data_IF_568754507452
#
_entry.id   IF_568754507452
#
_cell.length_a   1.000
_cell.length_b   1.000
_cell.length_c   1.000
_cell.angle_alpha   90.00
_cell.angle_beta   90.00
_cell.angle_gamma   90.00
#
_symmetry.space_group_name_H-M   'P 1'
#
loop_
_entity.id
_entity.type
_entity.pdbx_description
1 polymer ?
#
# COMPACT_ATOMS: atom_id res chain seq x y z
N UNK A 1 51.90 -26.62 -37.43
CA UNK A 1 51.21 -25.65 -37.55
C UNK A 1 49.74 -25.23 -36.76
N UNK A 2 49.93 -24.42 -35.59
CA UNK A 2 48.72 -24.57 -34.47
C UNK A 2 48.74 -23.09 -35.20
N UNK A 3 47.50 -22.73 -34.77
CA UNK A 3 47.16 -20.92 -35.05
C UNK A 3 45.83 -20.82 -33.15
N UNK A 4 46.46 -20.72 -32.20
CA UNK A 4 45.80 -20.06 -30.88
C UNK A 4 45.16 -19.00 -31.25
N UNK A 5 43.91 -19.03 -31.06
CA UNK A 5 43.24 -17.99 -30.68
C UNK A 5 42.75 -17.43 -29.61
N UNK A 6 43.67 -16.33 -29.53
CA UNK A 6 43.06 -15.65 -28.29
C UNK A 6 41.54 -15.35 -27.60
N UNK A 7 41.82 -16.07 -26.51
CA UNK A 7 40.10 -15.28 -25.86
C UNK A 7 39.85 -13.62 -26.13
N UNK A 8 38.83 -13.48 -26.32
CA UNK A 8 38.68 -11.79 -26.00
C UNK A 8 38.60 -10.97 -24.94
N UNK A 9 39.47 -9.97 -24.42
CA UNK A 9 39.39 -9.17 -23.04
C UNK A 9 38.49 -9.44 -22.31
N UNK A 10 38.10 -9.58 -21.28
CA UNK A 10 37.08 -9.14 -20.28
C UNK A 10 36.67 -7.51 -20.08
N UNK A 11 35.48 -6.67 -21.10
CA UNK A 11 35.29 -6.26 -20.03
C UNK A 11 34.48 -5.53 -18.70
N UNK A 12 35.28 -5.78 -17.29
CA UNK A 12 35.50 -4.44 -17.15
C UNK A 12 33.79 -4.07 -16.48
N UNK A 13 33.26 -5.20 -15.81
CA UNK A 13 32.11 -4.46 -14.65
C UNK A 13 32.47 -3.48 -13.57
N UNK A 14 33.23 -2.26 -13.90
CA UNK A 14 32.61 -0.72 -13.43
C UNK A 14 33.18 0.42 -14.04
N UNK A 15 31.56 0.85 -13.95
CA UNK A 15 31.50 2.07 -14.32
C UNK A 15 30.27 2.83 -13.23
N UNK A 16 31.07 3.70 -12.56
CA UNK A 16 30.78 5.16 -12.17
C UNK A 16 29.60 4.88 -10.54
N UNK A 17 30.19 6.07 -10.15
CA UNK A 17 29.21 6.64 -8.78
C UNK A 17 27.84 7.63 -9.26
N UNK A 18 28.29 8.15 -10.78
CA UNK A 18 26.62 8.16 -11.38
C UNK A 18 25.79 7.86 -11.28
N UNK A 19 25.25 6.45 -11.39
CA UNK A 19 24.30 5.70 -11.22
C UNK A 19 23.47 6.17 -9.61
N UNK A 20 24.44 6.92 -8.82
CA UNK A 20 23.79 7.11 -7.31
C UNK A 20 23.23 8.28 -7.24
N UNK A 21 23.46 9.40 -8.31
CA UNK A 21 22.95 10.19 -8.57
C UNK A 21 21.90 10.83 -9.53
N UNK A 22 22.25 9.77 -10.80
CA UNK A 22 21.19 9.54 -11.65
C UNK A 22 19.77 8.98 -10.83
N UNK A 23 20.14 8.08 -10.36
CA UNK A 23 18.94 7.59 -9.10
C UNK A 23 18.18 8.20 -7.99
N UNK A 24 18.79 9.22 -8.06
CA UNK A 24 18.04 10.54 -6.79
C UNK A 24 17.35 11.69 -8.05
N UNK A 25 17.37 11.33 -9.53
CA UNK A 25 16.28 12.06 -10.14
C UNK A 25 15.41 11.35 -10.60
N UNK A 26 14.92 9.75 -10.49
CA UNK A 26 14.18 9.45 -10.85
C UNK A 26 12.70 10.03 -10.12
N UNK A 27 12.42 10.32 -9.10
CA UNK A 27 11.36 10.87 -8.76
C UNK A 27 10.82 12.08 -9.74
N UNK A 28 11.87 13.08 -9.94
CA UNK A 28 11.31 14.23 -10.91
C UNK A 28 11.38 13.60 -12.35
N UNK A 29 12.29 12.27 -12.67
CA UNK A 29 11.72 12.08 -13.98
C UNK A 29 10.67 11.48 -14.52
N UNK A 30 9.77 10.41 -13.15
CA UNK A 30 8.44 9.59 -13.19
C UNK A 30 7.23 10.83 -12.73
N UNK A 31 7.74 12.32 -11.80
CA UNK A 31 6.77 13.33 -12.10
C UNK A 31 6.24 13.88 -13.00
N UNK A 32 7.31 13.90 -14.12
CA UNK A 32 7.29 14.33 -15.57
C UNK A 32 7.00 13.58 -16.73
N UNK A 33 6.78 12.24 -16.39
CA UNK A 33 6.32 11.23 -17.22
C UNK A 33 4.64 11.07 -16.99
N UNK A 34 4.48 11.27 -15.89
CA UNK A 34 3.09 11.15 -15.29
C UNK A 34 2.04 12.49 -15.86
N UNK A 35 3.06 13.66 -15.49
CA UNK A 35 2.84 14.97 -16.56
C UNK A 35 2.46 15.10 -17.98
N UNK A 36 3.58 14.03 -18.21
CA UNK A 36 3.19 13.85 -20.43
C UNK A 36 2.47 12.99 -20.49
N UNK A 37 1.92 12.34 -19.67
CA UNK A 37 1.16 10.52 -19.87
C UNK A 37 -0.55 10.85 -19.25
N UNK A 38 -1.11 11.48 -19.92
CA UNK A 38 -2.64 11.82 -19.05
C UNK A 38 -3.20 10.66 -18.95
N UNK A 39 -3.70 9.30 -19.62
CA UNK A 39 -3.75 7.93 -18.92
C UNK A 39 -3.33 7.24 -17.96
N UNK A 40 -2.06 7.88 -17.41
CA UNK A 40 -1.51 6.90 -16.95
C UNK A 40 -1.95 7.75 -15.10
N UNK A 41 -2.17 8.88 -15.31
CA UNK A 41 -2.68 9.72 -14.10
C UNK A 41 -3.94 9.20 -13.24
N UNK A 42 -4.81 8.42 -14.18
CA UNK A 42 -6.09 7.59 -13.55
C UNK A 42 -5.83 7.05 -12.47
N UNK A 43 -4.32 6.02 -12.84
CA UNK A 43 -4.00 4.95 -11.92
C UNK A 43 -3.62 5.06 -10.51
N UNK A 44 -2.96 6.35 -10.93
CA UNK A 44 -2.48 7.02 -9.32
C UNK A 44 -3.78 7.94 -8.57
N UNK A 45 -4.51 8.55 -9.23
CA UNK A 45 -5.45 9.59 -8.66
C UNK A 45 -6.86 8.52 -7.92
N UNK A 46 -6.78 7.55 -8.47
CA UNK A 46 -8.20 6.66 -8.07
C UNK A 46 -8.19 5.91 -6.90
N UNK A 47 -6.46 5.60 -6.43
CA UNK A 47 -6.21 4.90 -5.41
C UNK A 47 -6.25 6.42 -4.39
N UNK A 48 -6.05 7.56 -4.31
CA UNK A 48 -5.93 8.72 -3.40
C UNK A 48 -7.25 9.11 -3.54
N UNK A 49 -7.98 8.93 -4.32
CA UNK A 49 -9.31 9.01 -4.11
C UNK A 49 -10.55 8.23 -3.26
N UNK A 50 -9.99 7.17 -3.50
CA UNK A 50 -10.46 5.94 -2.69
C UNK A 50 -10.10 5.88 -1.33
N UNK A 51 -8.96 6.27 -1.29
CA UNK A 51 -8.66 6.13 0.29
C UNK A 51 -8.88 7.92 0.80
N UNK A 52 -9.00 8.83 0.45
CA UNK A 52 -9.53 9.99 1.05
C UNK A 52 -11.22 9.55 1.04
N UNK A 53 -12.33 8.59 0.63
CA UNK A 53 -13.04 8.62 0.60
C UNK A 53 -13.72 7.88 1.90
N UNK A 54 -12.70 6.61 1.52
CA UNK A 54 -12.98 4.90 2.50
C UNK A 54 -12.16 5.32 3.84
N UNK A 55 -11.01 6.11 3.49
CA UNK A 55 -9.99 6.19 4.73
C UNK A 55 -10.58 7.57 5.74
N UNK A 56 -10.83 8.54 5.19
CA UNK A 56 -11.91 9.62 5.88
C UNK A 56 -12.73 8.82 7.00
N UNK A 57 -13.63 8.46 6.21
CA UNK A 57 -15.26 7.56 6.83
C UNK A 57 -14.31 6.94 8.09
N UNK A 58 -13.60 5.54 7.80
CA UNK A 58 -12.85 4.72 8.94
C UNK A 58 -12.19 5.67 9.70
N UNK A 59 -11.15 6.88 9.13
CA UNK A 59 -11.01 7.56 10.36
C UNK A 59 -11.63 8.14 11.65
N UNK A 60 -12.66 8.41 10.57
CA UNK A 60 -13.96 9.56 11.71
C UNK A 60 -14.76 8.26 12.48
N UNK A 61 -15.18 7.28 11.70
CA UNK A 61 -15.56 5.56 12.80
C UNK A 61 -14.63 5.40 13.76
N UNK A 62 -13.44 5.46 13.59
CA UNK A 62 -12.26 4.55 14.76
C UNK A 62 -12.17 5.46 15.61
N UNK A 63 -11.71 7.41 15.34
CA UNK A 63 -11.97 7.78 16.25
C UNK A 63 -13.24 8.33 16.93
N UNK A 64 -14.12 8.31 16.44
CA UNK A 64 -15.74 8.38 17.45
C UNK A 64 -15.61 7.19 18.01
N UNK A 65 -15.71 5.90 17.94
CA UNK A 65 -15.57 5.19 18.85
C UNK A 65 -14.63 4.65 19.49
N UNK A 66 -13.29 5.11 19.26
CA UNK A 66 -12.04 5.14 19.94
C UNK A 66 -12.41 5.96 21.22
N UNK A 67 -13.02 7.12 20.90
CA UNK A 67 -13.10 7.63 22.32
C UNK A 67 -13.97 7.66 23.42
N UNK A 68 -14.80 6.95 22.61
CA UNK A 68 -15.90 6.87 23.31
C UNK A 68 -15.91 5.51 24.48
N UNK A 69 -15.04 4.42 23.82
CA UNK A 69 -14.22 3.42 24.51
C UNK A 69 -13.36 3.96 25.41
N UNK A 70 -12.64 5.06 25.56
CA UNK A 70 -11.71 5.75 26.14
C UNK A 70 -12.34 6.08 27.66
N UNK A 71 -13.57 7.04 27.27
CA UNK A 71 -14.41 7.51 28.28
C UNK A 71 -15.38 6.51 29.09
N UNK A 72 -15.14 5.16 28.49
CA UNK A 72 -16.04 4.15 29.08
C UNK A 72 -15.19 3.65 30.30
N UNK A 73 -13.88 3.29 29.80
CA UNK A 73 -12.74 2.78 30.34
C UNK A 73 -12.26 3.68 31.53
N UNK A 74 -12.78 4.62 31.17
CA UNK A 74 -12.08 6.36 32.50
C UNK A 74 -13.45 5.93 33.60
N UNK A 75 -14.78 5.72 33.02
CA UNK A 75 -15.73 6.20 33.70
C UNK A 75 -15.98 5.09 34.95
N UNK A 76 -15.57 3.74 34.70
CA UNK A 76 -15.26 2.52 35.20
C UNK A 76 -14.13 2.53 36.46
N UNK A 77 -13.09 3.61 36.27
CA UNK A 77 -12.02 3.60 37.28
C UNK A 77 -13.01 3.51 38.63
N UNK A 78 -12.19 2.85 39.91
CA UNK A 78 -12.66 2.87 41.12
C UNK A 78 -12.17 4.10 41.60
N UNK A 79 -12.46 4.53 42.66
CA UNK A 79 -12.28 5.89 43.43
C UNK A 79 -10.77 6.00 43.98
N UNK A 80 -10.15 4.93 44.49
CA UNK A 80 -8.44 5.21 44.38
C UNK A 80 -7.65 5.02 43.40
N UNK A 81 -8.24 4.86 42.14
CA UNK A 81 -7.36 4.60 40.95
C UNK A 81 -7.89 6.33 40.19
N UNK A 82 -8.61 7.16 41.02
CA UNK A 82 -8.61 8.02 40.14
C UNK A 82 -7.45 8.98 39.88
N UNK A 83 -6.52 9.08 40.46
CA UNK A 83 -5.74 9.81 40.19
C UNK A 83 -5.02 9.24 38.47
N UNK A 84 -5.03 8.32 38.00
CA UNK A 84 -4.82 7.58 36.80
C UNK A 84 -5.46 8.26 36.40
N UNK A 85 -6.74 9.03 35.84
CA UNK A 85 -7.49 8.96 34.60
C UNK A 85 -6.82 10.03 34.14
N UNK A 86 -6.47 11.38 34.06
CA UNK A 86 -5.54 12.10 33.36
C UNK A 86 -4.25 11.38 32.25
N UNK A 87 -3.60 10.49 33.20
CA UNK A 87 -2.74 9.78 32.35
C UNK A 87 -3.00 9.03 31.40
N UNK A 88 -3.99 7.94 31.98
CA UNK A 88 -4.74 6.75 31.09
C UNK A 88 -5.30 7.36 29.99
N UNK A 89 -5.96 8.59 30.22
CA UNK A 89 -6.87 8.96 29.01
C UNK A 89 -5.81 9.81 27.98
N UNK A 90 -4.76 10.54 27.87
CA UNK A 90 -3.43 10.88 27.39
C UNK A 90 -2.56 9.82 26.76
N UNK A 91 -2.62 8.21 27.70
CA UNK A 91 -1.66 7.37 27.09
C UNK A 91 -2.76 6.56 25.77
N UNK A 92 -4.05 6.35 26.29
CA UNK A 92 -4.80 5.70 25.57
C UNK A 92 -5.11 6.76 24.30
N UNK A 93 -5.67 8.09 24.21
CA UNK A 93 -5.52 9.00 23.20
C UNK A 93 -4.19 8.25 22.05
N UNK A 94 -2.87 8.25 22.77
CA UNK A 94 -1.87 8.29 21.48
C UNK A 94 -2.23 7.17 21.11
N UNK A 95 -2.32 6.21 21.63
CA UNK A 95 -2.47 4.49 21.31
C UNK A 95 -3.32 4.74 20.50
N UNK A 96 -5.11 5.19 20.48
CA UNK A 96 -5.49 5.54 19.19
C UNK A 96 -5.01 5.76 18.27
N UNK A 97 -4.75 6.97 18.47
CA UNK A 97 -3.85 7.61 17.20
C UNK A 97 -3.32 6.77 16.30
N UNK A 98 -2.30 6.15 17.11
CA UNK A 98 -1.12 5.15 16.55
C UNK A 98 -1.94 3.98 15.92
N UNK A 99 -3.32 3.48 16.79
CA UNK A 99 -3.58 2.08 15.94
C UNK A 99 -4.23 2.59 14.88
N UNK A 100 -5.10 3.62 14.78
CA UNK A 100 -6.29 3.99 13.39
C UNK A 100 -5.33 4.18 12.50
N UNK A 101 -3.92 5.33 12.98
CA UNK A 101 -2.91 5.63 11.86
C UNK A 101 -2.65 4.33 10.99
N UNK A 102 -2.22 3.40 11.79
CA UNK A 102 -1.90 2.29 11.44
C UNK A 102 -2.81 1.33 10.52
N UNK A 103 -4.04 1.51 11.16
CA UNK A 103 -5.11 0.91 10.54
C UNK A 103 -5.49 0.91 9.24
N UNK A 104 -5.62 2.88 9.04
CA UNK A 104 -5.47 3.54 7.94
C UNK A 104 -4.20 2.96 6.76
N UNK A 105 -2.96 3.36 7.20
CA UNK A 105 -1.50 3.00 6.26
C UNK A 105 -1.96 1.37 5.15
N UNK A 106 -2.58 0.94 6.49
CA UNK A 106 -2.47 -0.85 6.00
C UNK A 106 -3.37 -0.93 4.93
N UNK A 107 -4.93 -0.38 5.23
CA UNK A 107 -6.10 -0.62 4.22
C UNK A 107 -5.77 0.70 3.23
N UNK A 108 -4.96 1.65 3.54
CA UNK A 108 -4.22 2.76 2.17
C UNK A 108 -3.62 1.93 0.93
N UNK A 109 -2.45 1.07 1.93
CA UNK A 109 -1.75 0.15 0.59
C UNK A 109 -2.55 -1.07 -0.38
N UNK A 110 -3.21 -1.45 0.97
CA UNK A 110 -4.26 -2.78 0.15
C UNK A 110 -4.61 -2.13 -0.78
N UNK A 111 -5.90 -1.49 -0.79
CA UNK A 111 -7.03 -0.92 -1.99
C UNK A 111 -6.16 -0.36 -2.86
N UNK A 112 -4.68 0.54 -2.70
CA UNK A 112 -3.70 0.87 -4.16
C UNK A 112 -3.30 -0.23 -4.92
N UNK A 113 -3.11 -0.87 -4.12
CA UNK A 113 -2.51 -2.40 -4.83
C UNK A 113 -2.82 -2.67 -6.20
N UNK A 114 -4.42 -2.90 -6.66
CA UNK A 114 -4.39 -3.58 -7.96
C UNK A 114 -4.41 -2.16 -8.76
N UNK A 115 -4.51 -1.33 -8.69
CA UNK A 115 -3.73 0.64 -9.14
C UNK A 115 -2.40 -0.04 -9.72
N UNK A 116 -1.05 -0.10 -8.57
CA UNK A 116 -0.18 -0.06 -8.44
C UNK A 116 0.54 -1.28 -9.25
N UNK A 117 0.43 -2.42 -9.52
CA UNK A 117 0.65 -2.92 -10.44
C UNK A 117 0.02 -3.10 -11.85
N UNK A 118 -1.47 -2.32 -11.93
CA UNK A 118 -1.62 -1.74 -13.45
C UNK A 118 -0.99 -0.45 -13.77
N UNK A 119 -0.30 0.07 -12.63
CA UNK A 119 0.54 1.32 -13.37
C UNK A 119 1.62 0.69 -13.77
N UNK A 120 2.03 -0.15 -13.22
CA UNK A 120 3.57 -1.06 -13.66
C UNK A 120 3.51 -1.47 -15.12
N UNK A 121 2.34 -2.09 -15.08
CA UNK A 121 2.27 -2.77 -16.64
C UNK A 121 1.89 -1.59 -17.95
N UNK A 122 0.99 -0.67 -17.21
CA UNK A 122 1.16 0.08 -18.39
C UNK A 122 2.66 1.36 -18.63
N UNK A 123 3.33 1.21 -17.13
CA UNK A 123 4.83 1.90 -17.59
C UNK A 123 5.61 0.94 -18.55
N UNK A 124 5.63 -0.41 -17.99
CA UNK A 124 6.61 -1.32 -19.01
C UNK A 124 6.28 -1.48 -20.32
N UNK A 125 4.68 -1.62 -20.79
CA UNK A 125 4.21 -1.01 -22.22
C UNK A 125 4.75 -0.29 -22.90
N UNK A 126 4.96 1.74 -22.44
CA UNK A 126 5.14 2.53 -22.73
C UNK A 126 6.96 2.32 -22.59
N UNK A 127 7.77 1.80 -21.77
CA UNK A 127 8.96 1.34 -22.19
C UNK A 127 9.75 0.43 -23.31
N UNK A 128 8.92 -0.47 -23.22
CA UNK A 128 9.34 -1.08 -23.92
C UNK A 128 8.71 -1.93 -25.11
N UNK A 129 7.41 -1.45 -25.61
CA UNK A 129 6.59 -1.63 -26.47
C UNK A 129 6.42 -2.95 -26.95
N UNK A 130 6.03 -3.58 -25.60
CA UNK A 130 5.32 -5.13 -26.28
C UNK A 130 4.37 -5.33 -24.52
N UNK A 131 3.51 -5.62 -24.91
CA UNK A 131 2.34 -6.00 -24.34
C UNK A 131 2.13 -7.12 -24.02
N UNK A 132 2.45 -7.29 -22.63
CA UNK A 132 2.16 -8.81 -21.80
C UNK A 132 1.47 -7.88 -21.06
N UNK A 133 0.08 -9.20 -21.64
CA UNK A 133 -1.77 -8.54 -21.31
C UNK A 133 -1.82 -10.04 -20.46
N UNK A 134 -1.94 -9.75 -19.14
CA UNK A 134 -2.50 -10.72 -17.85
C UNK A 134 -3.60 -11.11 -18.18
N UNK A 135 -4.18 -12.20 -18.40
CA UNK A 135 -5.68 -12.68 -18.82
C UNK A 135 -6.32 -11.98 -17.51
N UNK A 136 -7.49 -10.79 -18.00
CA UNK A 136 -8.34 -10.24 -17.08
C UNK A 136 -8.71 -9.36 -16.70
N UNK A 137 -7.60 -8.26 -17.03
CA UNK A 137 -7.63 -6.80 -16.62
C UNK A 137 -7.94 -6.49 -15.25
N UNK A 138 -8.25 -5.02 -15.01
CA UNK A 138 -8.31 -4.84 -13.05
C UNK A 138 -9.59 -5.47 -12.23
N UNK A 139 -10.68 -6.03 -13.17
CA UNK A 139 -11.52 -6.58 -12.90
C UNK A 139 -11.58 -8.31 -12.19
N UNK A 140 -10.33 -8.83 -13.38
CA UNK A 140 -10.64 -10.16 -13.06
C UNK A 140 -9.52 -10.92 -11.68
N UNK A 141 -8.67 -9.60 -11.17
CA UNK A 141 -7.75 -9.85 -9.92
C UNK A 141 -8.78 -9.21 -8.47
N UNK A 142 -9.68 -8.13 -9.19
CA UNK A 142 -10.54 -8.15 -8.20
C UNK A 142 -11.27 -8.76 -7.33
N UNK A 143 -12.02 -9.62 -8.25
CA UNK A 143 -12.94 -10.45 -8.41
C UNK A 143 -12.28 -11.75 -7.95
N UNK A 144 -11.16 -12.22 -8.05
CA UNK A 144 -10.31 -13.55 -7.79
C UNK A 144 -9.84 -13.27 -6.15
N UNK A 145 -9.52 -12.30 -5.92
CA UNK A 145 -9.32 -11.58 -4.23
C UNK A 145 -10.50 -11.83 -3.59
N UNK A 146 -11.55 -10.98 -4.26
CA UNK A 146 -12.55 -11.43 -3.61
C UNK A 146 -13.40 -12.87 -3.49
N UNK A 147 -13.25 -13.62 -4.76
CA UNK A 147 -13.55 -14.45 -4.55
C UNK A 147 -12.80 -15.66 -3.68
N UNK A 148 -11.73 -15.71 -3.02
CA UNK A 148 -10.47 -16.16 -2.34
C UNK A 148 -10.56 -15.93 -0.75
N UNK A 149 -11.71 -14.58 -0.44
CA UNK A 149 -11.79 -13.97 0.69
C UNK A 149 -13.08 -15.25 1.06
N UNK A 150 -14.01 -14.45 0.19
CA UNK A 150 -15.44 -15.47 0.43
C UNK A 150 -15.46 -16.64 0.83
N UNK A 151 -14.36 -17.55 -0.27
CA UNK A 151 -14.59 -18.81 0.24
C UNK A 151 -13.70 -19.40 1.42
N UNK A 152 -12.97 -18.47 1.64
CA UNK A 152 -12.09 -18.82 3.31
C UNK A 152 -12.91 -18.26 3.91
N UNK A 153 -13.80 -17.17 4.43
CA UNK A 153 -14.81 -17.32 4.80
C UNK A 153 -16.29 -17.84 5.20
N UNK A 154 -16.28 -18.34 3.96
CA UNK A 154 -17.74 -19.78 4.00
C UNK A 154 -16.75 -20.76 4.75
N UNK A 155 -15.31 -21.26 4.65
CA UNK A 155 -14.98 -22.60 5.59
C UNK A 155 -15.27 -22.16 6.97
N UNK A 156 -15.05 -20.80 7.63
CA UNK A 156 -14.49 -20.58 9.27
C UNK A 156 -16.08 -20.79 9.69
N UNK A 157 -16.96 -19.88 8.54
CA UNK A 157 -18.72 -20.28 8.96
C UNK A 157 -19.46 -21.66 8.91
N UNK A 158 -18.82 -22.61 7.55
CA UNK A 158 -19.17 -23.73 8.10
C UNK A 158 -18.38 -24.50 9.15
N UNK A 159 -16.97 -24.20 9.75
CA UNK A 159 -16.39 -25.34 11.05
C UNK A 159 -16.95 -24.48 12.13
N UNK A 160 -17.55 -23.24 11.87
CA UNK A 160 -18.63 -22.81 13.36
C UNK A 160 -19.74 -23.74 13.53
N UNK A 161 -20.35 -23.57 12.52
CA UNK A 161 -21.42 -24.39 12.37
C UNK A 161 -21.50 -25.84 12.67
N UNK A 162 -20.63 -26.97 13.23
CA UNK A 162 -20.48 -28.00 13.28
C UNK A 162 -20.22 -27.99 14.96
#
# INVERSE_FOLDING_TARGET
>A
MAAESKPGSGSSIVRVPGGLFAGATYPFRAFSLLRKTPKLRGYVLVPILVNLVVGSTLYAGLLFAGFQGIDAAIQNLPAWAAFLDVVLRVLLTILLFLLTGFVLLQFGVLLGSPWYGKLSEELEQLRAGQTVIPPGGIGGIFVEIWRAIAFELKKLFLTAAI
#
